data_IF_314380296976
#
_entry.id   IF_314380296976
#
_cell.length_a   1.000
_cell.length_b   1.000
_cell.length_c   1.000
_cell.angle_alpha   90.00
_cell.angle_beta   90.00
_cell.angle_gamma   90.00
#
_symmetry.space_group_name_H-M   'P 1'
#
loop_
_entity.id
_entity.type
_entity.pdbx_description
1 polymer ?
#
# COMPACT_ATOMS: atom_id res chain seq x y z
N UNK A 1 -18.45 3.86 -70.84
CA UNK A 1 -19.36 4.21 -69.35
C UNK A 1 -19.78 3.41 -68.37
N UNK A 2 -19.95 3.80 -67.11
CA UNK A 2 -20.20 2.59 -66.33
C UNK A 2 -21.97 3.09 -65.80
N UNK A 3 -22.50 2.05 -65.83
CA UNK A 3 -23.83 2.20 -64.60
C UNK A 3 -23.63 1.71 -63.00
N UNK A 4 -23.70 2.85 -62.36
CA UNK A 4 -23.96 2.92 -60.95
C UNK A 4 -25.13 2.24 -60.66
N UNK A 5 -25.35 1.26 -58.86
CA UNK A 5 -26.15 1.35 -58.75
C UNK A 5 -26.59 0.11 -58.55
N UNK A 6 -27.31 -0.56 -57.22
CA UNK A 6 -27.75 0.30 -55.99
C UNK A 6 -26.72 0.16 -54.71
N UNK A 7 -26.79 0.45 -53.69
CA UNK A 7 -26.86 0.74 -52.28
C UNK A 7 -27.99 -0.38 -51.72
N UNK A 8 -27.62 -1.70 -51.48
CA UNK A 8 -28.22 -2.25 -50.46
C UNK A 8 -27.32 -1.88 -48.73
N UNK A 9 -27.79 -0.76 -47.65
CA UNK A 9 -27.63 -0.99 -46.63
C UNK A 9 -27.69 -2.03 -45.55
N UNK A 10 -26.98 -2.18 -44.06
CA UNK A 10 -27.99 -3.20 -43.36
C UNK A 10 -26.84 -4.32 -43.20
N UNK A 11 -25.86 -3.89 -41.66
CA UNK A 11 -25.47 -4.94 -40.79
C UNK A 11 -24.42 -5.36 -41.19
N UNK A 12 -22.94 -4.51 -40.78
CA UNK A 12 -21.52 -4.62 -40.34
C UNK A 12 -21.39 -3.73 -39.18
N UNK A 13 -22.32 -3.33 -38.21
CA UNK A 13 -22.48 -2.52 -36.95
C UNK A 13 -22.58 -3.53 -35.86
N UNK A 14 -22.04 -4.49 -35.69
CA UNK A 14 -21.85 -5.62 -34.49
C UNK A 14 -20.23 -6.54 -34.53
N UNK A 15 -19.45 -5.59 -34.35
CA UNK A 15 -18.36 -5.88 -34.02
C UNK A 15 -17.51 -4.67 -33.49
N UNK A 16 -18.18 -4.12 -32.20
CA UNK A 16 -17.25 -3.61 -31.70
C UNK A 16 -17.95 -2.95 -30.27
N UNK A 17 -18.52 -4.47 -29.97
CA UNK A 17 -18.77 -5.19 -28.13
C UNK A 17 -17.99 -6.44 -27.82
N UNK A 18 -17.58 -6.11 -26.74
CA UNK A 18 -16.84 -7.36 -26.47
C UNK A 18 -15.70 -7.21 -25.87
N UNK A 19 -14.50 -6.34 -26.02
CA UNK A 19 -13.55 -6.17 -24.81
C UNK A 19 -13.62 -4.83 -24.29
N UNK A 20 -15.27 -4.48 -23.74
CA UNK A 20 -14.83 -3.32 -22.50
C UNK A 20 -14.20 -4.80 -21.30
N UNK A 21 -13.18 -5.21 -21.07
CA UNK A 21 -12.51 -5.56 -19.74
C UNK A 21 -13.25 -5.13 -18.78
N UNK A 22 -14.07 -5.70 -18.30
CA UNK A 22 -14.44 -5.11 -16.47
C UNK A 22 -13.59 -5.24 -15.99
N UNK A 23 -13.07 -3.64 -16.44
CA UNK A 23 -12.22 -3.19 -14.99
C UNK A 23 -12.94 -3.47 -14.01
N UNK A 24 -13.12 -4.32 -13.21
CA UNK A 24 -13.83 -4.07 -11.73
C UNK A 24 -13.10 -3.17 -11.22
N UNK A 25 -13.80 -1.63 -10.86
CA UNK A 25 -13.28 -1.09 -9.88
C UNK A 25 -13.40 -1.52 -8.57
N UNK A 26 -12.05 -2.49 -8.49
CA UNK A 26 -11.56 -3.29 -6.60
C UNK A 26 -11.92 -2.19 -6.15
N UNK A 27 -12.69 -2.23 -5.22
CA UNK A 27 -13.09 -0.84 -4.00
C UNK A 27 -12.69 -1.32 -3.03
N UNK A 28 -12.52 -0.64 -1.85
CA UNK A 28 -12.52 -0.95 -0.64
C UNK A 28 -13.52 -1.38 0.23
N UNK A 29 -13.95 -2.25 0.51
CA UNK A 29 -14.98 -2.60 1.52
C UNK A 29 -14.86 -2.20 2.41
N UNK A 30 -16.37 -1.53 2.94
CA UNK A 30 -16.88 -0.37 3.75
C UNK A 30 -16.04 -0.40 5.12
N UNK A 31 -15.56 -1.54 5.49
CA UNK A 31 -14.58 -1.64 6.46
C UNK A 31 -13.23 -0.99 6.17
N UNK A 32 -12.61 -1.64 5.17
CA UNK A 32 -11.32 -1.33 5.16
C UNK A 32 -11.18 0.21 4.34
N UNK A 33 -12.06 0.91 4.03
CA UNK A 33 -12.46 2.12 3.86
C UNK A 33 -12.15 2.94 5.17
N UNK A 34 -12.93 2.28 6.28
CA UNK A 34 -12.68 3.49 7.11
C UNK A 34 -11.56 3.39 7.84
N UNK A 35 -10.60 2.38 7.37
CA UNK A 35 -9.63 1.65 8.24
C UNK A 35 -8.44 2.87 7.39
N UNK A 36 -8.35 2.79 5.92
CA UNK A 36 -7.71 3.92 5.21
C UNK A 36 -7.77 5.23 5.57
N UNK A 37 -9.14 5.88 5.49
CA UNK A 37 -9.49 7.09 6.22
C UNK A 37 -8.86 7.19 7.28
N UNK A 38 -8.76 6.28 8.58
CA UNK A 38 -7.89 6.48 9.96
C UNK A 38 -6.32 6.35 9.49
N UNK A 39 -6.07 5.70 8.80
CA UNK A 39 -4.29 5.64 8.84
C UNK A 39 -4.17 7.41 7.90
N UNK A 40 -4.67 7.34 7.11
CA UNK A 40 -4.51 8.71 6.44
C UNK A 40 -4.97 10.15 7.10
N UNK A 41 -5.65 10.08 7.66
CA UNK A 41 -5.74 11.01 9.22
C UNK A 41 -4.57 11.12 10.04
N UNK A 42 -3.63 9.99 10.45
CA UNK A 42 -2.76 10.05 11.38
C UNK A 42 -1.78 10.63 10.07
N UNK A 43 -1.34 9.76 8.90
CA UNK A 43 -0.60 10.49 8.16
C UNK A 43 -0.66 12.11 7.54
N UNK A 44 -1.46 12.48 7.33
CA UNK A 44 -1.88 13.52 6.60
C UNK A 44 -1.03 14.84 6.69
N UNK A 45 -0.04 14.89 7.76
CA UNK A 45 0.63 16.06 7.51
C UNK A 45 2.14 15.45 6.58
N UNK A 46 2.01 14.33 6.35
CA UNK A 46 3.12 13.36 5.55
C UNK A 46 3.21 13.05 4.57
N UNK A 47 2.05 13.39 3.84
CA UNK A 47 1.51 12.67 2.38
C UNK A 47 0.45 13.31 1.73
N UNK A 48 0.87 14.05 0.70
CA UNK A 48 0.31 15.49 0.10
C UNK A 48 -0.52 14.66 -1.22
N UNK A 49 -0.61 13.34 -1.02
CA UNK A 49 -1.63 12.69 -1.91
C UNK A 49 -3.23 12.68 -1.59
N UNK A 50 -4.15 12.74 -2.56
CA UNK A 50 -5.43 12.65 -2.36
C UNK A 50 -5.87 11.39 -2.04
N UNK A 51 -6.90 11.56 -0.94
CA UNK A 51 -7.50 10.41 -0.67
C UNK A 51 -8.11 8.80 -1.95
N UNK A 52 -8.54 9.83 -2.80
CA UNK A 52 -8.58 8.59 -3.89
C UNK A 52 -7.56 8.19 -4.51
N UNK A 53 -6.36 9.28 -4.94
CA UNK A 53 -5.25 8.32 -5.33
C UNK A 53 -4.47 7.59 -4.23
N UNK A 54 -4.42 7.80 -2.92
CA UNK A 54 -3.59 6.51 -2.23
C UNK A 54 -5.06 5.39 -1.93
N UNK A 55 -5.77 5.62 -1.95
CA UNK A 55 -6.91 4.95 -2.25
C UNK A 55 -6.77 3.87 -3.42
N UNK A 56 -6.64 4.73 -4.51
CA UNK A 56 -6.77 3.53 -5.55
C UNK A 56 -4.89 2.81 -5.89
N UNK A 57 -3.72 3.46 -4.72
CA UNK A 57 -2.73 2.82 -5.20
C UNK A 57 -3.16 1.57 -4.14
N UNK A 58 -3.66 1.74 -3.04
CA UNK A 58 -4.17 0.45 -2.18
C UNK A 58 -4.45 -0.68 -2.78
N UNK A 59 -5.80 -0.08 -3.20
CA UNK A 59 -6.36 -1.31 -4.25
C UNK A 59 -5.69 -2.19 -5.40
N UNK A 60 -4.64 -1.41 -5.91
CA UNK A 60 -3.50 -1.81 -7.46
C UNK A 60 -2.92 -3.24 -6.48
N UNK A 61 -2.28 -2.54 -4.79
CA UNK A 61 -1.69 -3.98 -4.35
C UNK A 61 -2.69 -5.02 -4.37
N UNK A 62 -1.42 -6.43 -3.73
CA UNK A 62 -2.21 -7.23 -3.59
C UNK A 62 -1.23 -8.32 -2.82
N UNK A 63 -1.82 -8.84 -1.37
CA UNK A 63 -3.59 -8.68 -0.89
C UNK A 63 -3.68 -7.07 -0.63
N UNK A 64 -4.54 -6.52 -0.94
CA UNK A 64 -5.12 -5.01 -0.43
C UNK A 64 -4.97 -5.40 0.97
N UNK A 65 -5.81 -6.21 1.80
CA UNK A 65 -6.14 -6.04 3.26
C UNK A 65 -5.03 -5.97 4.17
N UNK A 66 -4.05 -6.55 3.08
CA UNK A 66 -2.14 -7.38 3.63
C UNK A 66 -1.63 -5.76 4.31
N UNK A 67 -1.31 -5.06 2.85
CA UNK A 67 -0.98 -3.81 2.64
C UNK A 67 -1.93 -3.01 3.49
N UNK A 68 -2.67 -2.77 3.00
CA UNK A 68 -3.99 -1.91 4.39
C UNK A 68 -3.21 -2.22 6.37
N UNK A 69 -3.06 -3.52 6.97
CA UNK A 69 -2.68 -3.63 7.76
C UNK A 69 -1.22 -3.46 7.88
N UNK A 70 -0.23 -3.34 6.84
CA UNK A 70 0.72 -2.75 7.19
C UNK A 70 0.86 -1.77 7.42
N UNK A 71 0.22 -1.00 6.86
CA UNK A 71 -0.14 0.58 6.43
C UNK A 71 -0.56 0.92 8.33
N UNK A 72 -1.47 0.33 8.47
CA UNK A 72 -1.88 0.77 9.86
C UNK A 72 -0.80 0.67 11.16
N UNK A 73 0.14 -0.57 10.86
CA UNK A 73 1.22 -1.08 11.86
C UNK A 73 1.88 0.44 11.80
N UNK A 74 2.56 0.93 10.36
CA UNK A 74 3.16 2.07 10.38
C UNK A 74 2.72 3.53 11.03
N UNK A 75 1.22 3.46 10.81
CA UNK A 75 0.89 4.28 11.22
C UNK A 75 0.85 4.86 12.83
N UNK A 76 0.37 3.54 13.59
CA UNK A 76 0.32 3.20 14.38
C UNK A 76 1.60 3.70 15.55
N UNK A 77 2.83 2.87 14.80
CA UNK A 77 3.78 3.06 15.23
C UNK A 77 4.42 4.72 15.25
N UNK A 78 4.69 5.48 13.67
CA UNK A 78 4.85 6.76 13.86
C UNK A 78 3.95 7.51 15.23
N UNK A 79 2.82 7.81 15.55
CA UNK A 79 1.58 8.25 15.98
C UNK A 79 2.65 8.02 17.77
N UNK A 80 2.76 6.77 18.08
CA UNK A 80 3.15 6.56 19.31
C UNK A 80 4.61 7.08 19.58
N UNK A 81 5.55 7.24 18.42
CA UNK A 81 6.87 7.63 18.75
C UNK A 81 7.27 8.85 18.53
N UNK A 82 5.93 9.58 17.47
CA UNK A 82 5.71 11.09 17.84
C UNK A 82 5.63 12.05 19.23
N UNK A 83 4.46 11.00 19.61
CA UNK A 83 4.42 11.08 21.37
C UNK A 83 5.11 10.86 22.58
N UNK A 84 5.88 9.60 22.25
CA UNK A 84 7.00 9.40 23.10
C UNK A 84 8.14 10.40 22.94
N UNK A 85 8.58 10.62 21.77
CA UNK A 85 9.91 11.77 21.18
C UNK A 85 9.46 12.98 21.85
N UNK A 86 7.87 13.48 21.41
CA UNK A 86 7.77 14.66 21.95
C UNK A 86 7.84 15.52 20.59
N UNK A 87 8.07 14.83 19.10
CA UNK A 87 8.59 15.42 17.63
C UNK A 87 7.36 16.50 16.84
N UNK A 88 8.06 17.82 17.11
CA UNK A 88 7.20 18.84 17.31
C UNK A 88 7.43 19.25 15.44
N UNK A 89 8.46 19.22 15.64
CA UNK A 89 8.73 20.12 13.61
C UNK A 89 8.25 18.66 13.09
N UNK A 90 7.70 19.62 11.26
CA UNK A 90 7.53 18.85 10.23
C UNK A 90 8.57 18.02 9.78
N UNK A 91 9.73 18.49 9.74
CA UNK A 91 10.95 17.89 9.41
C UNK A 91 11.34 16.96 9.85
N UNK A 92 11.43 16.44 11.35
CA UNK A 92 11.31 15.23 12.47
C UNK A 92 10.31 14.34 12.08
N UNK A 93 9.50 14.99 12.14
CA UNK A 93 7.81 14.22 11.72
C UNK A 93 8.44 13.11 10.69
N UNK A 94 8.49 13.79 9.26
CA UNK A 94 8.86 13.13 8.03
C UNK A 94 10.42 12.33 7.84
N UNK A 95 11.01 12.78 8.50
CA UNK A 95 12.21 11.84 8.83
C UNK A 95 11.94 10.62 9.76
N UNK A 96 11.43 10.72 10.98
CA UNK A 96 10.46 9.84 11.75
C UNK A 96 10.14 8.64 11.01
N UNK A 97 9.35 9.30 10.10
CA UNK A 97 7.56 8.17 9.16
C UNK A 97 8.92 7.26 8.06
N UNK A 98 10.05 8.11 7.72
CA UNK A 98 11.02 7.80 6.35
C UNK A 98 11.67 6.10 7.13
N UNK A 99 12.12 6.48 8.33
CA UNK A 99 12.73 5.68 9.07
C UNK A 99 11.95 4.50 9.17
N UNK A 100 10.69 4.48 9.98
CA UNK A 100 9.80 3.53 9.60
C UNK A 100 9.49 3.04 8.66
N UNK A 101 9.24 3.05 7.48
CA UNK A 101 9.24 2.64 5.55
C UNK A 101 10.02 1.99 6.04
N UNK A 102 11.59 2.36 5.97
CA UNK A 102 12.71 1.64 5.69
C UNK A 102 13.06 0.61 6.73
N UNK A 103 13.00 1.07 7.97
CA UNK A 103 12.62 -0.55 8.98
C UNK A 103 11.44 -1.84 8.14
N UNK A 104 10.28 -1.09 7.78
CA UNK A 104 9.05 -1.98 7.61
C UNK A 104 9.72 -2.92 6.11
N UNK A 105 10.29 -2.17 5.50
CA UNK A 105 10.74 -2.95 3.69
C UNK A 105 11.63 -3.42 4.06
N UNK A 106 12.71 -3.08 5.22
CA UNK A 106 13.76 -4.31 5.54
C UNK A 106 13.00 -5.38 6.34
N UNK A 107 12.01 -5.39 7.27
CA UNK A 107 11.55 -6.81 7.71
C UNK A 107 10.50 -7.46 7.02
N UNK A 108 10.15 -6.47 5.96
CA UNK A 108 9.29 -7.32 4.60
C UNK A 108 10.41 -8.01 3.70
N UNK A 109 11.42 -7.86 3.97
CA UNK A 109 12.91 -8.70 2.89
C UNK A 109 13.72 -9.83 3.96
N UNK A 110 12.51 -10.06 4.75
CA UNK A 110 13.27 -11.41 5.67
C UNK A 110 13.83 -10.67 7.20
N UNK A 111 14.05 -9.43 7.08
CA UNK A 111 14.78 -8.60 8.38
C UNK A 111 15.83 -10.01 9.17
N UNK A 112 15.70 -9.15 10.71
CA UNK A 112 17.19 -9.20 11.29
C UNK A 112 16.95 -10.25 12.02
N UNK A 113 18.19 -11.45 12.04
CA UNK A 113 18.20 -12.55 12.49
C UNK A 113 17.96 -12.28 14.32
N UNK A 114 17.26 -12.86 15.29
CA UNK A 114 17.50 -12.73 16.66
C UNK A 114 18.58 -11.45 17.13
N UNK A 115 20.13 -12.50 16.83
CA UNK A 115 21.02 -11.85 17.23
C UNK A 115 21.91 -10.71 16.79
N UNK A 116 21.89 -10.51 15.23
CA UNK A 116 22.30 -9.37 14.32
C UNK A 116 22.02 -7.69 15.02
N UNK A 117 23.52 -7.14 14.23
CA UNK A 117 23.41 -5.57 14.11
C UNK A 117 22.21 -5.12 13.31
N UNK A 118 21.35 -4.53 13.16
CA UNK A 118 20.84 -3.52 12.11
C UNK A 118 22.07 -3.11 10.94
N UNK A 119 21.71 -3.20 9.84
CA UNK A 119 22.53 -2.87 8.80
C UNK A 119 22.53 -0.97 8.96
N UNK A 120 23.39 -0.10 8.85
CA UNK A 120 23.84 1.05 8.83
C UNK A 120 22.74 1.91 8.35
N UNK A 121 21.96 2.90 8.70
CA UNK A 121 20.70 3.37 8.63
C UNK A 121 19.10 3.12 9.68
N UNK A 122 19.48 2.18 10.03
CA UNK A 122 18.34 1.03 10.44
C UNK A 122 18.16 1.55 11.95
N UNK A 123 16.88 1.78 12.45
CA UNK A 123 17.03 1.90 13.74
C UNK A 123 16.27 0.71 14.62
N UNK A 124 17.31 -0.31 15.42
CA UNK A 124 16.41 -0.91 15.94
C UNK A 124 15.26 -1.43 17.12
N UNK A 125 14.97 -0.16 17.91
CA UNK A 125 13.69 0.52 18.60
C UNK A 125 12.45 0.32 17.22
N UNK A 126 12.57 1.04 16.24
CA UNK A 126 11.66 1.20 15.19
C UNK A 126 11.32 -0.32 14.79
N UNK A 127 12.05 -1.60 14.46
CA UNK A 127 12.07 -2.14 13.92
C UNK A 127 11.54 -3.43 15.41
N UNK A 128 11.86 -3.19 16.30
CA UNK A 128 11.36 -4.37 16.96
C UNK A 128 10.03 -4.10 17.34
N UNK A 129 9.73 -2.76 17.63
CA UNK A 129 7.93 -2.12 17.71
C UNK A 129 7.11 -2.46 16.50
N UNK A 130 8.02 -2.51 15.35
CA UNK A 130 7.14 -3.19 14.22
C UNK A 130 6.79 -4.74 14.01
N UNK A 131 7.89 -5.10 14.64
CA UNK A 131 7.99 -6.91 14.44
C UNK A 131 6.80 -7.21 15.58
N UNK A 132 6.55 -6.65 16.51
CA UNK A 132 5.69 -6.87 17.68
C UNK A 132 4.24 -6.78 17.53
N UNK A 133 4.14 -5.95 16.60
CA UNK A 133 2.73 -5.15 15.76
C UNK A 133 2.45 -6.00 14.86
N UNK A 134 3.46 -6.96 14.21
CA UNK A 134 3.33 -7.76 13.05
C UNK A 134 2.90 -9.48 13.64
N UNK A 135 1.48 -9.26 13.46
CA UNK A 135 1.32 -10.41 13.84
C UNK A 135 1.87 -12.00 12.67
N UNK A 136 1.71 -12.77 13.52
CA UNK A 136 2.67 -13.92 12.58
C UNK A 136 1.70 -14.24 11.34
N UNK A 137 0.18 -14.42 10.87
CA UNK A 137 -0.32 -14.49 10.26
C UNK A 137 0.01 -13.59 8.66
N UNK A 138 0.35 -12.65 9.47
CA UNK A 138 0.81 -11.55 8.44
C UNK A 138 2.15 -11.55 7.77
N UNK A 139 3.05 -11.64 9.24
CA UNK A 139 4.53 -12.17 8.61
C UNK A 139 4.51 -13.72 7.42
N UNK A 140 3.59 -14.60 7.58
CA UNK A 140 3.89 -15.75 7.06
C UNK A 140 2.83 -15.39 4.98
N UNK A 141 2.69 -14.05 5.03
CA UNK A 141 2.34 -14.30 3.49
C UNK A 141 3.06 -13.45 2.47
N UNK A 142 3.82 -14.40 1.93
CA UNK A 142 4.94 -14.48 1.21
C UNK A 142 5.11 -13.40 -0.07
N UNK A 143 3.53 -12.85 -0.34
CA UNK A 143 3.13 -11.55 -1.42
C UNK A 143 3.65 -10.56 -0.22
N UNK A 144 3.76 -10.14 1.34
CA UNK A 144 3.98 -8.90 2.04
C UNK A 144 5.18 -8.90 2.14
N UNK A 145 5.84 -10.31 2.87
CA UNK A 145 6.72 -10.74 3.75
C UNK A 145 7.96 -11.86 2.66
N UNK A 146 8.93 -10.96 1.70
CA UNK A 146 9.71 -12.06 1.00
C UNK A 146 9.95 -12.91 1.74
N UNK A 147 10.47 -14.04 1.92
CA UNK A 147 11.38 -15.07 2.08
C UNK A 147 12.38 -15.13 1.14
N UNK A 148 13.69 -14.03 1.20
CA UNK A 148 14.84 -15.01 0.58
C UNK A 148 15.02 -16.34 0.70
N UNK A 149 14.65 -16.96 -0.66
CA UNK A 149 14.81 -18.56 -0.41
C UNK A 149 16.38 -19.22 0.25
N UNK A 150 15.86 -20.28 1.32
CA UNK A 150 16.99 -21.33 1.43
C UNK A 150 18.07 -21.39 0.75
#
# INVERSE_FOLDING_TARGET
MKPIRPIRSVAVAVFLILTVSEAYAQSLSPRQLKRFKRVRHILQPLDDKSNEEAQSELIIMNPVEGHLRLQEIMAGTYRDLVGEFQINTALGRRQLYGRIQMNMAFLQMGGLKLNELPPPGLDRDIAVRLKERISAELAADDRLFYTLGE
#
